data_IF_032423608822
#
_entry.id   IF_032423608822
#
_cell.length_a   1.000
_cell.length_b   1.000
_cell.length_c   1.000
_cell.angle_alpha   90.00
_cell.angle_beta   90.00
_cell.angle_gamma   90.00
#
_symmetry.space_group_name_H-M   'P 1'
#
loop_
_entity.id
_entity.type
_entity.pdbx_description
1 polymer ?
#
# COMPACT_ATOMS: atom_id res chain seq x y z
N UNK A 1 -3.98 3.04 34.04
CA UNK A 1 -4.17 3.56 32.24
C UNK A 1 -4.76 1.71 31.83
N UNK A 2 -6.25 1.92 31.14
CA UNK A 2 -7.19 0.78 30.77
C UNK A 2 -6.13 -0.14 30.28
N UNK A 3 -6.61 -1.31 29.96
CA UNK A 3 -6.12 -2.66 28.86
C UNK A 3 -5.96 -2.08 27.29
N UNK A 4 -7.10 -1.85 27.13
CA UNK A 4 -7.87 -1.10 25.81
C UNK A 4 -6.90 0.27 25.41
N UNK A 5 -6.78 1.09 26.33
CA UNK A 5 -5.38 2.13 26.04
C UNK A 5 -4.19 1.76 25.96
N UNK A 6 -3.70 1.11 26.73
CA UNK A 6 -2.24 0.48 26.91
C UNK A 6 -1.78 -0.11 25.35
N UNK A 7 -3.19 -1.18 24.90
CA UNK A 7 -2.71 -1.91 23.27
C UNK A 7 -3.22 -1.30 22.37
N UNK A 8 -3.84 0.14 22.27
CA UNK A 8 -3.58 1.04 21.40
C UNK A 8 -2.67 1.89 21.02
N UNK A 9 -1.71 2.20 22.24
CA UNK A 9 -0.32 2.67 22.37
C UNK A 9 0.45 2.01 21.82
N UNK A 10 0.80 0.48 22.51
CA UNK A 10 1.05 -0.43 21.52
C UNK A 10 1.30 -0.52 20.20
N UNK A 11 -0.29 -0.59 19.75
CA UNK A 11 -0.13 -0.76 18.17
C UNK A 11 0.34 0.64 17.41
N UNK A 12 -0.33 1.91 17.94
CA UNK A 12 0.03 3.04 17.77
C UNK A 12 2.18 2.93 17.70
N UNK A 13 2.56 2.53 18.98
CA UNK A 13 4.00 2.66 18.66
C UNK A 13 4.44 1.30 17.23
N UNK A 14 3.86 0.62 17.32
CA UNK A 14 4.23 -0.83 16.55
C UNK A 14 4.16 -0.09 14.66
N UNK A 15 3.66 0.83 14.89
CA UNK A 15 3.39 1.68 13.44
C UNK A 15 4.19 2.06 12.71
N UNK A 16 4.95 2.97 13.72
CA UNK A 16 6.35 3.67 13.44
C UNK A 16 7.40 2.39 12.69
N UNK A 17 7.76 1.75 13.56
CA UNK A 17 9.07 0.86 12.91
C UNK A 17 8.23 0.34 11.96
N UNK A 18 7.30 -0.12 11.35
CA UNK A 18 6.46 -0.84 9.99
C UNK A 18 6.56 0.45 9.03
N UNK A 19 6.16 1.35 9.37
CA UNK A 19 6.20 2.60 8.37
C UNK A 19 7.58 2.40 8.14
N UNK A 20 8.31 3.08 9.02
CA UNK A 20 10.22 2.84 8.23
C UNK A 20 10.35 1.91 8.03
N UNK A 21 10.23 0.52 8.02
CA UNK A 21 10.57 -1.00 7.02
C UNK A 21 10.22 -0.67 5.54
N UNK A 22 8.82 -0.19 5.95
CA UNK A 22 7.88 -0.24 4.62
C UNK A 22 8.86 1.29 3.43
N UNK A 23 8.60 2.78 4.08
CA UNK A 23 9.14 3.66 3.06
C UNK A 23 10.74 3.24 2.95
N UNK A 24 11.51 2.47 3.82
CA UNK A 24 13.54 2.37 3.42
C UNK A 24 13.28 0.95 2.10
N UNK A 25 12.23 -0.04 2.43
CA UNK A 25 12.07 -0.47 1.25
C UNK A 25 11.98 -0.77 -0.16
N UNK A 26 10.48 0.73 -0.22
CA UNK A 26 10.12 1.09 -1.22
C UNK A 26 10.85 2.13 -2.05
N UNK A 27 11.74 2.96 -1.27
CA UNK A 27 12.47 3.30 -1.49
C UNK A 27 13.96 2.88 -2.31
N UNK A 28 14.33 2.42 -1.49
CA UNK A 28 15.43 1.44 -1.87
C UNK A 28 15.26 0.41 -3.53
N UNK A 29 13.58 -0.38 -3.42
CA UNK A 29 13.24 -0.82 -4.41
C UNK A 29 13.50 0.24 -5.62
N UNK A 30 12.97 1.51 -5.55
CA UNK A 30 12.57 2.44 -6.27
C UNK A 30 13.51 2.78 -7.07
N UNK A 31 14.79 2.93 -6.23
CA UNK A 31 16.20 3.24 -6.72
C UNK A 31 17.47 2.28 -7.06
N UNK A 32 17.17 0.96 -6.61
CA UNK A 32 18.21 -0.12 -7.01
C UNK A 32 17.13 -0.94 -8.78
N UNK A 33 15.89 -0.74 -8.71
CA UNK A 33 15.08 -1.20 -9.95
C UNK A 33 16.14 -0.94 -11.04
N UNK A 34 16.22 -1.37 -11.95
CA UNK A 34 16.51 -0.99 -13.34
C UNK A 34 15.95 -0.37 -13.98
N UNK A 35 15.95 0.96 -14.10
CA UNK A 35 14.83 2.06 -14.88
C UNK A 35 15.58 3.52 -14.44
N UNK A 36 16.05 4.38 -14.92
CA UNK A 36 15.61 5.82 -15.06
C UNK A 36 14.78 6.28 -14.69
N UNK A 37 13.84 6.87 -13.56
CA UNK A 37 13.13 7.56 -13.32
C UNK A 37 12.69 8.84 -13.78
N UNK A 38 14.01 9.38 -14.32
CA UNK A 38 14.04 11.12 -15.02
C UNK A 38 14.04 10.51 -16.44
N UNK A 39 13.90 9.23 -17.27
CA UNK A 39 13.73 8.69 -18.41
C UNK A 39 12.64 8.44 -18.61
N UNK A 40 11.61 8.11 -17.48
CA UNK A 40 10.08 7.11 -17.37
C UNK A 40 9.27 8.72 -16.93
N UNK A 41 9.66 9.40 -16.25
CA UNK A 41 8.74 11.15 -16.31
C UNK A 41 9.45 11.47 -17.71
N UNK A 42 10.01 11.83 -18.70
CA UNK A 42 10.12 12.25 -19.90
C UNK A 42 9.65 11.40 -20.87
N UNK A 43 9.40 9.93 -20.20
CA UNK A 43 8.39 9.63 -21.85
C UNK A 43 9.29 8.90 -22.62
N UNK A 44 10.41 8.43 -22.38
CA UNK A 44 11.33 7.62 -23.28
C UNK A 44 11.65 8.20 -24.80
N UNK A 45 11.33 9.38 -24.93
CA UNK A 45 12.20 9.92 -26.41
C UNK A 45 13.00 11.33 -26.19
N UNK A 46 14.36 10.99 -26.71
CA UNK A 46 14.82 12.41 -27.45
C UNK A 46 15.03 13.51 -26.32
N UNK A 47 15.30 12.94 -25.15
CA UNK A 47 15.82 14.45 -23.96
C UNK A 47 17.22 14.56 -24.30
N UNK A 48 17.53 15.60 -24.69
CA UNK A 48 18.97 16.28 -24.54
C UNK A 48 19.56 16.05 -23.37
N UNK A 49 21.00 15.41 -23.54
CA UNK A 49 21.96 15.36 -22.19
C UNK A 49 21.71 16.43 -21.22
N UNK A 50 22.06 17.39 -21.67
CA UNK A 50 21.86 18.84 -21.02
C UNK A 50 20.60 18.95 -20.37
N UNK A 51 18.93 18.35 -20.64
CA UNK A 51 18.11 18.40 -20.04
C UNK A 51 17.84 17.31 -19.12
N UNK A 52 18.99 16.21 -19.29
CA UNK A 52 18.47 15.19 -18.33
C UNK A 52 19.73 15.21 -16.82
N UNK A 53 20.59 15.83 -16.51
CA UNK A 53 21.64 16.16 -16.27
C UNK A 53 21.01 17.40 -14.75
N UNK A 54 19.79 18.02 -16.08
CA UNK A 54 19.28 19.39 -15.26
C UNK A 54 18.16 18.58 -14.47
N UNK A 55 17.63 17.47 -14.34
CA UNK A 55 16.36 17.18 -14.03
C UNK A 55 17.24 15.86 -12.95
N UNK A 56 17.97 15.51 -13.21
CA UNK A 56 18.64 14.45 -12.27
C UNK A 56 19.45 15.52 -11.03
N UNK A 57 19.62 16.47 -11.47
CA UNK A 57 20.19 17.96 -10.22
C UNK A 57 18.89 18.54 -9.68
N UNK A 58 17.85 18.59 -10.08
CA UNK A 58 16.41 19.17 -9.40
C UNK A 58 16.08 17.24 -8.53
N UNK A 59 16.39 16.65 -9.14
CA UNK A 59 15.48 15.41 -8.15
C UNK A 59 16.61 14.96 -7.73
N UNK A 60 17.51 15.49 -6.92
CA UNK A 60 18.88 14.99 -6.16
C UNK A 60 19.38 13.71 -6.51
N UNK A 61 19.24 13.20 -7.43
CA UNK A 61 19.47 11.62 -7.71
C UNK A 61 21.47 11.61 -7.92
N UNK A 62 21.58 12.74 -7.80
CA UNK A 62 23.07 12.64 -7.68
C UNK A 62 23.65 12.97 -6.82
N UNK A 63 23.33 13.01 -5.35
CA UNK A 63 23.40 12.54 -3.88
C UNK A 63 24.22 11.30 -3.51
N UNK A 64 24.53 11.41 -2.65
CA UNK A 64 24.54 9.73 -1.50
C UNK A 64 23.29 9.13 -1.22
N UNK A 65 23.17 8.29 -1.62
CA UNK A 65 22.09 7.81 -1.05
C UNK A 65 21.60 8.32 0.36
N UNK A 66 21.94 7.72 1.44
CA UNK A 66 21.39 8.29 2.33
C UNK A 66 21.13 9.58 2.61
N UNK A 67 21.85 10.40 2.34
CA UNK A 67 21.34 12.00 2.33
C UNK A 67 19.96 12.37 1.48
N UNK A 68 19.39 11.59 0.54
CA UNK A 68 18.18 11.78 -0.11
C UNK A 68 17.55 10.54 0.78
N UNK A 69 17.91 9.78 0.94
CA UNK A 69 16.62 9.35 2.30
C UNK A 69 16.11 10.11 3.26
N UNK A 70 17.51 10.80 3.92
CA UNK A 70 17.09 11.49 5.36
C UNK A 70 16.25 12.86 4.78
N UNK A 71 16.24 13.46 3.44
CA UNK A 71 15.47 14.34 2.86
C UNK A 71 14.40 13.71 2.35
N UNK A 72 14.04 12.61 2.18
CA UNK A 72 12.97 12.11 1.78
C UNK A 72 12.04 11.73 2.67
N UNK A 73 12.97 11.16 4.08
CA UNK A 73 11.75 10.99 5.18
C UNK A 73 11.58 12.28 5.95
N UNK A 74 12.12 13.29 6.02
CA UNK A 74 12.28 15.03 6.44
C UNK A 74 10.57 15.50 6.48
N UNK A 75 10.54 15.21 4.19
CA UNK A 75 9.47 15.59 3.67
C UNK A 75 7.84 14.93 3.71
N UNK A 76 8.02 13.79 3.97
CA UNK A 76 6.86 12.79 4.10
C UNK A 76 6.76 13.09 5.54
N UNK A 77 7.48 13.74 6.71
CA UNK A 77 6.99 14.24 8.47
C UNK A 77 6.62 15.28 8.03
N UNK A 78 6.94 16.21 7.33
CA UNK A 78 6.02 17.49 6.93
C UNK A 78 4.69 17.71 5.98
N UNK A 79 4.29 16.38 5.24
CA UNK A 79 3.42 16.22 4.83
C UNK A 79 3.90 16.31 3.43
N UNK A 80 4.77 16.45 2.77
CA UNK A 80 5.14 16.65 1.34
C UNK A 80 5.49 15.43 0.85
N UNK A 81 4.77 14.63 -0.06
CA UNK A 81 4.59 13.76 -0.98
C UNK A 81 5.37 13.60 -1.98
N UNK A 82 5.41 15.15 -2.84
CA UNK A 82 6.08 15.34 -4.22
C UNK A 82 4.88 15.10 -5.18
N UNK A 83 5.88 15.28 -5.98
CA UNK A 83 4.98 14.71 -7.21
C UNK A 83 4.92 13.37 -7.91
N UNK A 84 4.14 13.12 -8.62
CA UNK A 84 4.15 11.53 -8.71
C UNK A 84 4.92 11.39 -10.26
N UNK A 85 5.74 10.29 -10.52
CA UNK A 85 6.56 10.45 -11.12
C UNK A 85 6.15 9.82 -12.77
N UNK A 86 4.77 9.28 -12.46
CA UNK A 86 3.88 8.82 -13.55
C UNK A 86 3.15 10.38 -14.44
N UNK A 87 2.40 10.42 -13.70
CA UNK A 87 1.01 11.57 -13.91
C UNK A 87 2.13 13.05 -14.13
N UNK A 88 2.99 13.20 -13.39
CA UNK A 88 3.30 14.78 -12.79
C UNK A 88 2.78 15.51 -12.27
N UNK A 89 2.01 14.72 -11.37
CA UNK A 89 0.81 15.62 -10.13
C UNK A 89 1.22 15.34 -8.68
N UNK A 90 1.15 16.33 -7.98
CA UNK A 90 0.90 15.92 -6.55
C UNK A 90 0.57 14.96 -5.90
N UNK A 91 1.26 14.06 -5.79
CA UNK A 91 0.87 12.57 -5.12
C UNK A 91 -0.48 12.76 -4.38
N UNK A 92 -0.45 13.20 -3.49
CA UNK A 92 -1.61 13.77 -1.92
C UNK A 92 -3.07 13.74 -3.36
N UNK A 93 -2.84 14.90 -3.80
CA UNK A 93 -4.36 14.92 -4.84
C UNK A 93 -4.40 13.23 -5.36
N UNK A 94 -3.71 12.60 -6.03
CA UNK A 94 -3.86 11.09 -6.52
C UNK A 94 -4.52 10.54 -5.26
N UNK A 95 -3.58 10.54 -4.45
CA UNK A 95 -4.53 9.67 -3.27
C UNK A 95 -6.18 9.97 -2.94
N UNK A 96 -6.36 11.23 -2.56
CA UNK A 96 -7.77 11.68 -2.81
C UNK A 96 -8.46 11.43 -3.76
N UNK A 97 -8.20 11.38 -4.91
CA UNK A 97 -8.88 11.18 -5.85
C UNK A 97 -9.57 9.69 -5.73
N UNK A 98 -8.65 8.90 -5.54
CA UNK A 98 -8.98 7.29 -5.51
C UNK A 98 -9.41 6.89 -4.10
N UNK A 99 -8.95 7.35 -3.15
CA UNK A 99 -9.48 7.16 -1.70
C UNK A 99 -11.22 7.08 -1.48
N UNK A 100 -12.05 7.43 -2.02
CA UNK A 100 -13.30 7.74 -2.11
C UNK A 100 -13.69 5.90 -2.43
N UNK A 101 -13.56 5.47 -3.83
CA UNK A 101 -13.41 4.57 -4.59
C UNK A 101 -13.45 2.97 -3.61
N UNK A 102 -12.07 3.63 -2.98
CA UNK A 102 -11.41 2.65 -1.72
C UNK A 102 -12.54 2.15 -0.45
N UNK A 103 -12.94 3.52 -0.09
CA UNK A 103 -13.85 3.54 1.35
C UNK A 103 -14.99 2.68 0.12
N UNK A 104 -15.63 3.02 -0.65
CA UNK A 104 -16.63 2.34 -1.09
C UNK A 104 -16.64 0.74 -1.29
N UNK A 105 -15.53 0.39 -1.94
CA UNK A 105 -15.15 -0.84 -2.17
C UNK A 105 -14.76 -1.64 -0.76
N UNK A 106 -14.19 -1.03 0.35
CA UNK A 106 -14.19 -1.86 1.64
C UNK A 106 -15.08 -1.66 2.61
N UNK A 107 -16.25 -0.87 2.40
CA UNK A 107 -17.34 -0.69 2.99
C UNK A 107 -18.24 -1.87 2.51
N UNK A 108 -18.49 -2.09 1.33
CA UNK A 108 -19.48 -3.63 0.57
C UNK A 108 -18.86 -4.37 1.07
N UNK A 109 -17.56 -4.68 0.84
CA UNK A 109 -17.04 -6.13 1.00
C UNK A 109 -17.32 -6.18 2.29
N UNK A 110 -16.84 -5.18 3.74
CA UNK A 110 -17.27 -5.61 4.50
C UNK A 110 -18.71 -6.06 5.39
N UNK A 111 -19.45 -5.54 4.65
CA UNK A 111 -20.81 -6.06 4.31
C UNK A 111 -21.25 -7.04 4.11
N UNK A 112 -20.86 -7.55 2.60
CA UNK A 112 -20.87 -8.56 2.24
C UNK A 112 -20.15 -9.90 2.69
N UNK A 113 -18.52 -9.53 3.33
CA UNK A 113 -18.07 -10.51 4.76
C UNK A 113 -18.94 -10.68 5.53
N UNK A 114 -19.52 -9.89 6.18
CA UNK A 114 -20.00 -10.33 7.60
C UNK A 114 -21.78 -10.52 6.81
N UNK A 115 -22.29 -10.35 6.10
CA UNK A 115 -23.03 -11.53 5.86
C UNK A 115 -23.04 -12.39 5.70
N UNK A 116 -22.45 -12.83 4.41
CA UNK A 116 -22.13 -14.04 4.05
C UNK A 116 -21.08 -14.68 5.03
N UNK A 117 -19.81 -14.06 5.26
CA UNK A 117 -18.86 -14.69 5.95
C UNK A 117 -19.22 -15.77 7.23
N UNK A 118 -19.53 -14.39 8.25
CA UNK A 118 -20.31 -14.47 9.47
C UNK A 118 -21.96 -15.01 9.59
N UNK A 119 -22.75 -15.35 8.73
CA UNK A 119 -23.70 -15.58 8.42
C UNK A 119 -23.27 -17.38 8.04
N UNK A 120 -22.55 -17.59 7.23
CA UNK A 120 -22.06 -19.12 6.67
C UNK A 120 -21.44 -19.79 7.50
N UNK A 121 -21.11 -19.36 8.80
CA UNK A 121 -20.09 -19.97 10.35
C UNK A 121 -20.60 -19.64 11.08
N UNK A 122 -21.59 -18.73 11.41
CA UNK A 122 -22.83 -19.34 12.49
C UNK A 122 -23.48 -20.74 11.98
N UNK A 123 -24.34 -20.51 10.92
CA UNK A 123 -24.96 -21.58 10.76
C UNK A 123 -24.24 -22.92 10.37
N UNK A 124 -22.66 -22.88 10.17
CA UNK A 124 -21.92 -23.80 10.05
C UNK A 124 -21.27 -24.50 11.90
N UNK A 125 -21.15 -23.45 12.67
CA UNK A 125 -21.43 -23.77 14.07
C UNK A 125 -22.13 -24.15 14.47
N UNK A 126 -23.27 -23.54 14.36
CA UNK A 126 -25.05 -24.62 15.03
C UNK A 126 -25.41 -26.00 14.75
N UNK A 127 -24.51 -26.02 13.35
CA UNK A 127 -25.02 -27.57 12.63
C UNK A 127 -24.02 -28.41 12.26
N UNK A 128 -22.99 -28.53 13.76
CA UNK A 128 -21.30 -29.25 13.66
C UNK A 128 -22.07 -30.35 13.53
N UNK A 129 -20.91 -31.45 12.57
CA UNK A 129 -20.94 -32.64 11.34
C UNK A 129 -22.58 -33.00 10.79
N UNK A 130 -22.98 -31.85 10.42
CA UNK A 130 -23.84 -32.13 9.37
C UNK A 130 -23.10 -32.04 8.22
N UNK A 131 -23.72 -32.29 7.30
CA UNK A 131 -23.43 -32.21 5.63
C UNK A 131 -22.85 -30.92 5.41
N UNK A 132 -23.94 -29.99 5.86
CA UNK A 132 -23.94 -28.02 5.59
C UNK A 132 -22.86 -27.33 6.14
N UNK A 133 -22.15 -28.45 7.80
CA UNK A 133 -20.73 -27.42 8.00
C UNK A 133 -20.06 -28.13 7.21
N UNK A 134 -19.65 -29.44 6.59
CA UNK A 134 -19.00 -29.58 5.90
C UNK A 134 -18.55 -29.37 4.65
N UNK A 135 -19.84 -29.14 4.09
CA UNK A 135 -19.22 -28.08 2.60
C UNK A 135 -19.27 -26.37 2.82
N UNK A 136 -19.41 -25.66 3.93
CA UNK A 136 -19.02 -24.32 4.16
C UNK A 136 -17.57 -24.53 4.49
N UNK A 137 -17.02 -25.74 5.08
CA UNK A 137 -16.02 -25.35 5.62
C UNK A 137 -14.91 -25.67 4.82
N UNK A 138 -15.12 -26.54 4.02
CA UNK A 138 -14.65 -26.92 2.22
C UNK A 138 -14.31 -25.53 1.87
N UNK A 139 -15.58 -25.05 1.40
CA UNK A 139 -15.88 -23.57 0.90
C UNK A 139 -14.72 -22.54 1.39
N UNK A 140 -14.66 -22.28 2.72
CA UNK A 140 -13.75 -21.63 3.63
C UNK A 140 -12.38 -21.55 3.55
N UNK A 141 -12.50 -22.78 3.82
CA UNK A 141 -10.65 -23.25 3.57
C UNK A 141 -10.58 -23.26 2.00
N UNK A 142 -11.18 -23.41 1.21
CA UNK A 142 -10.37 -23.40 -0.63
C UNK A 142 -10.34 -21.90 -0.86
N UNK A 143 -11.50 -20.97 -0.51
CA UNK A 143 -11.58 -19.42 -0.68
C UNK A 143 -10.12 -18.85 -0.23
N UNK A 144 -10.21 -19.20 1.58
CA UNK A 144 -8.80 -18.75 2.18
C UNK A 144 -7.39 -19.07 1.04
N UNK A 145 -6.82 -20.06 0.95
CA UNK A 145 -6.04 -20.97 0.42
C UNK A 145 -6.01 -20.32 -1.02
N UNK A 146 -6.79 -20.15 -1.89
CA UNK A 146 -6.94 -19.52 -3.15
C UNK A 146 -6.36 -17.95 -3.36
N UNK A 147 -4.96 -17.81 -4.01
CA UNK A 147 -4.05 -16.66 -3.73
C UNK A 147 -5.51 -15.79 -4.83
N UNK A 148 -5.01 -14.05 -4.22
CA UNK A 148 -6.61 -13.29 -4.75
C UNK A 148 -6.25 -12.92 -6.12
N UNK A 149 -5.68 -13.16 -6.89
CA UNK A 149 -5.07 -12.89 -8.39
C UNK A 149 -5.99 -14.29 -9.45
N UNK A 150 -6.52 -15.08 -8.74
CA UNK A 150 -6.62 -16.53 -8.99
C UNK A 150 -8.77 -15.77 -9.33
N UNK A 151 -8.71 -14.86 -8.56
CA UNK A 151 -10.53 -14.28 -8.15
C UNK A 151 -11.07 -13.06 -8.99
N UNK A 152 -9.96 -12.63 -10.08
CA UNK A 152 -10.27 -11.75 -10.48
C UNK A 152 -8.93 -10.23 -10.24
#
# INVERSE_FOLDING_TARGET
>A
MGGITRYALQRLLLTIPMLFILLTLVFLILRVMPGDPVAAMLGGRNVSPQLMDEYRHKMGVDRPIPVQFVEYLGDIVRGDFGDSFSTSKPVVSEIFLRFPATLELAFFGLVFAWIFGFGTGLLAAVRVDRPIDHVVRVFHIGSFAMPLFWLG
#
